data_IF_289148870081
#
_entry.id   IF_289148870081
#
_cell.length_a   1.000
_cell.length_b   1.000
_cell.length_c   1.000
_cell.angle_alpha   90.00
_cell.angle_beta   90.00
_cell.angle_gamma   90.00
#
_symmetry.space_group_name_H-M   'P 1'
#
loop_
_entity.id
_entity.type
_entity.pdbx_description
1 polymer ?
#
# COMPACT_ATOMS: atom_id res chain seq x y z
N UNK A 1 12.15 -5.64 -21.82
CA UNK A 1 12.31 -5.37 -20.19
C UNK A 1 11.63 -6.31 -19.31
N UNK A 2 12.06 -6.05 -17.73
CA UNK A 2 11.95 -7.25 -17.18
C UNK A 2 11.53 -6.40 -15.62
N UNK A 3 10.36 -6.78 -14.89
CA UNK A 3 9.68 -6.73 -13.69
C UNK A 3 9.98 -7.83 -12.70
N UNK A 4 10.79 -7.27 -11.35
CA UNK A 4 10.77 -8.48 -10.33
C UNK A 4 9.89 -7.91 -9.37
N UNK A 5 9.42 -8.46 -8.37
CA UNK A 5 8.61 -8.13 -7.51
C UNK A 5 8.74 -9.33 -6.32
N UNK A 6 8.42 -8.67 -4.78
CA UNK A 6 8.23 -9.34 -3.96
C UNK A 6 7.41 -8.21 -2.84
N UNK A 7 6.91 -9.05 -2.16
CA UNK A 7 5.87 -8.36 -0.48
C UNK A 7 6.22 -8.29 0.57
N UNK A 8 5.29 -7.58 0.95
CA UNK A 8 6.04 -7.78 2.80
C UNK A 8 4.75 -7.03 3.54
N UNK A 9 4.13 -7.88 4.51
CA UNK A 9 3.17 -7.47 5.01
C UNK A 9 1.90 -8.69 5.37
N UNK A 10 2.32 -9.84 4.62
CA UNK A 10 1.09 -11.09 4.70
C UNK A 10 0.39 -11.37 4.08
N UNK A 11 0.70 -11.41 2.50
CA UNK A 11 0.27 -11.71 1.15
C UNK A 11 -1.52 -10.79 1.17
N UNK A 12 -1.62 -9.45 1.69
CA UNK A 12 -2.58 -8.73 1.57
C UNK A 12 -3.66 -9.17 1.68
N UNK A 13 -3.60 -10.06 2.62
CA UNK A 13 -5.40 -10.66 2.94
C UNK A 13 -5.71 -9.74 4.00
N UNK A 14 -7.16 -9.43 3.88
CA UNK A 14 -8.13 -8.51 4.59
C UNK A 14 -9.19 -8.28 5.60
N UNK A 15 -9.41 -9.96 5.45
CA UNK A 15 -9.66 -10.55 6.04
C UNK A 15 -9.83 -11.19 7.57
N UNK A 16 -11.13 -11.10 8.16
CA UNK A 16 -10.72 -11.44 9.76
C UNK A 16 -9.63 -12.96 10.06
N UNK A 17 -8.91 -13.12 10.99
CA UNK A 17 -8.08 -13.77 10.93
C UNK A 17 -8.44 -15.00 12.05
N UNK A 18 -7.55 -15.92 12.37
CA UNK A 18 -8.59 -17.20 12.98
C UNK A 18 -8.71 -16.36 14.76
N UNK A 19 -8.42 -15.10 14.94
CA UNK A 19 -8.74 -14.73 16.52
C UNK A 19 -9.44 -13.72 16.22
N UNK A 20 -10.19 -13.27 14.93
CA UNK A 20 -10.96 -12.27 14.60
C UNK A 20 -10.97 -10.85 14.75
N UNK A 21 -9.42 -10.28 14.37
CA UNK A 21 -8.80 -9.57 14.06
C UNK A 21 -8.76 -9.07 12.92
N UNK A 22 -8.68 -8.00 12.07
CA UNK A 22 -8.67 -7.95 10.73
C UNK A 22 -6.90 -7.83 9.45
N UNK A 23 -6.00 -7.96 10.84
CA UNK A 23 -5.02 -8.52 10.55
C UNK A 23 -4.07 -8.74 11.85
N UNK A 24 -3.10 -9.58 11.12
CA UNK A 24 -2.11 -9.53 12.89
C UNK A 24 -1.27 -8.77 12.89
N UNK A 25 -0.85 -8.68 14.26
CA UNK A 25 0.08 -7.28 15.06
C UNK A 25 0.99 -7.15 14.22
N UNK A 26 1.26 -5.65 13.71
CA UNK A 26 1.91 -5.04 13.00
C UNK A 26 2.25 -5.95 11.52
N UNK A 27 0.77 -5.96 11.36
CA UNK A 27 0.57 -6.18 9.42
C UNK A 27 -0.55 -5.30 8.81
N UNK A 28 -1.11 -4.15 9.46
CA UNK A 28 -1.88 -3.28 9.13
C UNK A 28 -1.60 -3.08 7.93
N UNK A 29 -0.52 -2.85 7.10
CA UNK A 29 0.49 -2.12 5.62
C UNK A 29 0.66 -3.63 5.25
N UNK A 30 0.47 -3.42 3.69
CA UNK A 30 0.83 -4.34 2.78
C UNK A 30 2.16 -3.68 1.90
N UNK A 31 3.18 -3.92 1.55
CA UNK A 31 4.12 -3.03 0.68
C UNK A 31 4.26 -4.13 -0.79
N UNK A 32 4.13 -3.91 -1.76
CA UNK A 32 4.61 -4.49 -3.12
C UNK A 32 5.90 -3.59 -3.22
N UNK A 33 7.59 -4.06 -3.35
CA UNK A 33 8.24 -3.88 -3.65
C UNK A 33 8.86 -4.45 -5.08
N UNK A 34 9.76 -3.82 -6.20
CA UNK A 34 9.88 -3.84 -7.20
C UNK A 34 10.96 -3.35 -7.88
N UNK A 35 11.45 -4.24 -8.36
CA UNK A 35 12.93 -3.78 -9.22
C UNK A 35 12.42 -3.68 -10.98
N UNK A 36 12.47 -2.53 -11.79
CA UNK A 36 12.74 -2.22 -12.97
C UNK A 36 13.65 -2.88 -13.43
N UNK A 37 13.92 -3.04 -14.73
CA UNK A 37 15.15 -3.13 -15.69
C UNK A 37 14.56 -3.28 -16.75
N UNK A 38 15.21 -2.07 -17.45
CA UNK A 38 14.68 -1.64 -18.90
C UNK A 38 15.50 -2.73 -19.80
N UNK A 39 16.87 -2.77 -19.61
CA UNK A 39 17.70 -4.22 -20.23
C UNK A 39 18.52 -4.71 -19.92
N UNK A 40 19.44 -5.36 -20.30
CA UNK A 40 20.80 -5.53 -20.28
C UNK A 40 21.79 -5.43 -19.51
N UNK A 41 22.22 -4.10 -20.16
CA UNK A 41 22.98 -2.94 -19.58
C UNK A 41 22.49 -2.69 -18.00
N UNK A 42 21.20 -2.36 -17.67
CA UNK A 42 20.74 -2.08 -16.90
C UNK A 42 20.49 -2.75 -15.78
N UNK A 43 20.22 -4.48 -16.20
CA UNK A 43 20.69 -5.37 -15.41
C UNK A 43 22.10 -5.88 -14.92
N UNK A 44 22.78 -5.32 -15.72
CA UNK A 44 24.12 -5.80 -15.23
C UNK A 44 24.47 -4.53 -14.07
N UNK A 45 24.06 -2.88 -14.15
CA UNK A 45 24.29 -2.38 -13.62
C UNK A 45 23.84 -2.49 -11.53
N UNK A 46 22.54 -2.52 -11.75
CA UNK A 46 21.53 -2.86 -10.44
C UNK A 46 22.66 -4.36 -9.98
N UNK A 47 22.43 -5.65 -11.02
CA UNK A 47 23.11 -6.55 -9.88
C UNK A 47 24.77 -6.32 -9.36
N UNK A 48 25.41 -5.22 -10.00
CA UNK A 48 26.91 -4.85 -9.76
C UNK A 48 26.63 -4.24 -8.31
N UNK A 49 26.44 -3.11 -8.32
CA UNK A 49 25.39 -2.90 -6.97
C UNK A 49 25.46 -4.02 -5.51
N UNK A 50 24.50 -4.12 -5.91
CA UNK A 50 23.48 -5.17 -5.11
C UNK A 50 25.09 -6.29 -4.68
N UNK A 51 25.67 -7.20 -5.66
CA UNK A 51 27.12 -7.73 -5.16
C UNK A 51 27.87 -6.59 -4.67
N UNK A 52 28.23 -5.92 -4.80
CA UNK A 52 29.39 -4.81 -4.22
C UNK A 52 28.96 -5.21 -2.88
N UNK A 53 27.75 -4.66 -3.00
CA UNK A 53 26.85 -4.58 -1.26
C UNK A 53 27.32 -5.83 -0.49
N UNK A 54 26.97 -6.88 -1.07
CA UNK A 54 27.31 -8.04 -0.47
C UNK A 54 28.71 -8.45 -0.07
N UNK A 55 29.23 -8.44 -1.21
CA UNK A 55 31.11 -8.71 -1.12
C UNK A 55 31.51 -7.52 0.08
N UNK A 56 30.86 -6.87 0.02
CA UNK A 56 31.75 -5.47 1.22
C UNK A 56 31.34 -6.06 2.97
N UNK A 57 30.14 -6.74 2.88
CA UNK A 57 29.75 -6.80 4.24
C UNK A 57 29.88 -8.29 4.51
N UNK A 58 30.64 -8.86 3.63
CA UNK A 58 30.29 -10.81 3.48
C UNK A 58 29.13 -11.25 3.66
N UNK A 59 28.17 -11.09 2.64
CA UNK A 59 26.79 -11.30 3.31
C UNK A 59 26.77 -12.91 1.98
N UNK A 60 27.08 -14.05 2.14
CA UNK A 60 27.07 -15.58 1.51
C UNK A 60 25.51 -15.66 1.38
N UNK A 61 25.01 -15.85 0.22
CA UNK A 61 23.94 -16.68 -0.27
C UNK A 61 22.73 -15.16 -0.41
N UNK A 62 21.02 -15.77 0.55
CA UNK A 62 20.13 -14.86 0.50
C UNK A 62 20.91 -14.35 1.80
N UNK A 63 20.61 -12.74 1.38
CA UNK A 63 19.97 -12.08 2.93
C UNK A 63 18.78 -11.56 2.87
N UNK A 64 18.11 -11.52 3.71
CA UNK A 64 16.58 -11.04 4.50
C UNK A 64 16.40 -9.57 5.07
N UNK A 65 15.53 -8.97 4.13
CA UNK A 65 15.50 -7.74 4.20
C UNK A 65 15.49 -7.16 5.76
N UNK A 66 14.52 -7.94 6.39
CA UNK A 66 14.94 -8.12 8.15
C UNK A 66 15.73 -8.14 8.92
N UNK A 67 16.75 -8.53 8.75
CA UNK A 67 18.36 -8.73 8.89
C UNK A 67 19.07 -7.66 8.71
N UNK A 68 18.94 -6.81 8.05
CA UNK A 68 19.29 -5.48 7.52
C UNK A 68 18.94 -4.06 8.71
N UNK A 69 17.75 -4.57 9.01
CA UNK A 69 17.11 -3.81 9.64
C UNK A 69 17.69 -4.25 11.22
N UNK A 70 18.21 -4.73 11.53
CA UNK A 70 19.31 -4.75 13.50
C UNK A 70 20.46 -3.89 13.23
N UNK A 71 20.50 -3.84 14.61
CA UNK A 71 21.88 -2.75 14.93
C UNK A 71 22.83 -3.01 14.69
N UNK A 72 23.28 -4.09 14.41
CA UNK A 72 24.38 -5.07 14.29
C UNK A 72 25.22 -5.11 12.29
N UNK A 73 23.66 -4.40 11.60
CA UNK A 73 23.74 -4.44 10.33
C UNK A 73 23.27 -2.68 9.65
N UNK A 74 23.60 -1.70 10.58
CA UNK A 74 22.94 -0.41 10.77
C UNK A 74 24.05 0.27 9.63
N UNK A 75 25.12 0.32 9.25
CA UNK A 75 26.24 0.17 8.30
C UNK A 75 25.93 -0.13 6.80
N UNK A 76 25.86 -1.47 6.28
CA UNK A 76 25.59 -2.12 5.68
C UNK A 76 23.81 -1.76 5.32
N UNK A 77 22.82 -1.64 5.57
CA UNK A 77 21.92 -0.82 5.77
C UNK A 77 22.02 0.38 4.86
N UNK A 78 22.37 1.29 5.79
CA UNK A 78 23.00 2.83 5.23
C UNK A 78 23.99 2.75 4.20
N UNK A 79 24.54 1.62 3.83
CA UNK A 79 25.16 1.47 2.33
C UNK A 79 24.23 0.97 1.31
N UNK A 80 23.26 -0.21 2.19
CA UNK A 80 22.30 -0.59 0.70
C UNK A 80 21.32 0.80 0.39
N UNK A 81 20.82 1.55 1.33
CA UNK A 81 20.41 2.35 0.91
C UNK A 81 20.78 3.20 0.30
N UNK A 82 21.70 4.20 0.05
CA UNK A 82 22.81 4.99 0.06
C UNK A 82 23.21 4.55 -1.49
N UNK A 83 23.63 3.33 -1.95
CA UNK A 83 24.60 2.67 -2.87
C UNK A 83 23.88 1.75 -3.79
N UNK A 84 22.87 1.09 -3.16
CA UNK A 84 22.41 -0.11 -4.40
C UNK A 84 20.69 0.95 -4.51
N UNK A 85 20.14 1.49 -3.66
CA UNK A 85 18.98 2.05 -4.10
C UNK A 85 18.83 3.20 -5.37
N UNK A 86 18.03 3.54 -5.96
CA UNK A 86 18.15 4.41 -7.05
C UNK A 86 16.55 4.89 -6.91
N UNK A 87 16.74 5.96 -8.21
CA UNK A 87 15.69 6.87 -8.35
C UNK A 87 15.34 6.51 -9.92
N UNK A 88 15.69 4.97 -10.28
CA UNK A 88 15.73 4.26 -12.02
C UNK A 88 14.82 3.00 -11.71
N UNK A 89 15.30 2.41 -11.02
CA UNK A 89 14.97 0.56 -10.90
C UNK A 89 14.04 0.21 -9.42
N UNK A 90 13.79 1.62 -8.45
CA UNK A 90 13.34 0.70 -7.30
C UNK A 90 11.29 1.64 -7.84
N UNK A 91 10.35 0.64 -7.09
CA UNK A 91 9.13 1.11 -7.20
C UNK A 91 8.41 0.27 -6.13
N UNK A 92 7.69 1.17 -5.81
CA UNK A 92 6.65 0.93 -4.33
C UNK A 92 5.52 0.94 -4.20
N UNK A 93 4.49 -0.01 -3.72
CA UNK A 93 3.44 0.07 -3.61
C UNK A 93 3.47 -0.29 -2.33
N UNK A 94 2.57 1.06 -1.28
CA UNK A 94 2.26 1.12 0.09
C UNK A 94 0.82 0.94 0.28
N UNK A 95 -0.14 0.32 0.38
CA UNK A 95 -0.93 -0.07 0.97
C UNK A 95 -1.69 -0.29 2.38
N UNK A 96 -2.51 0.40 3.01
CA UNK A 96 -3.53 0.79 4.40
C UNK A 96 -4.23 -0.25 4.13
N UNK A 97 -4.22 -1.65 4.79
CA UNK A 97 -5.59 -2.77 4.74
C UNK A 97 -7.03 -1.91 4.94
N UNK A 98 -6.72 -1.09 6.23
CA UNK A 98 -8.09 -0.10 6.54
C UNK A 98 -8.35 0.69 5.73
N UNK A 99 -7.31 1.60 5.04
CA UNK A 99 -7.89 2.50 3.72
C UNK A 99 -9.05 1.54 2.70
N UNK A 100 -7.65 0.39 2.48
CA UNK A 100 -8.40 -0.23 1.29
C UNK A 100 -9.87 -0.54 1.80
N UNK A 101 -10.27 -1.08 2.47
CA UNK A 101 -11.60 -1.81 3.28
C UNK A 101 -12.87 -0.40 3.19
N UNK A 102 -12.08 0.96 3.87
CA UNK A 102 -12.91 1.69 3.71
C UNK A 102 -13.46 2.15 2.74
N UNK A 103 -12.29 2.38 1.18
CA UNK A 103 -12.58 2.38 -0.42
C UNK A 103 -13.74 1.50 -0.59
N UNK A 104 -13.61 0.26 -0.71
CA UNK A 104 -14.41 -0.53 -0.91
C UNK A 104 -15.89 -0.32 -0.38
N UNK A 105 -16.00 -0.03 1.36
CA UNK A 105 -17.42 0.58 1.84
C UNK A 105 -17.58 1.89 0.83
N UNK A 106 -16.96 2.78 0.53
CA UNK A 106 -17.18 3.91 -0.14
C UNK A 106 -17.59 3.78 -1.06
N UNK A 107 -17.18 2.74 -1.97
CA UNK A 107 -17.75 2.43 -3.26
C UNK A 107 -19.40 1.84 -3.56
N UNK A 108 -19.19 0.73 -2.12
CA UNK A 108 -20.60 -0.12 -1.92
C UNK A 108 -21.61 0.79 -1.99
N UNK A 109 -21.36 2.24 -0.68
CA UNK A 109 -22.71 3.21 -0.61
C UNK A 109 -22.48 4.33 -1.31
N UNK A 110 -21.64 4.90 -1.84
CA UNK A 110 -21.61 6.31 -2.91
C UNK A 110 -21.81 5.57 -4.21
N UNK A 111 -21.35 4.85 -4.80
CA UNK A 111 -21.04 4.22 -6.02
C UNK A 111 -19.93 4.88 -6.70
N UNK A 112 -19.13 3.97 -8.27
CA UNK A 112 -18.38 4.18 -8.70
C UNK A 112 -18.33 5.98 -9.49
N UNK A 113 -19.74 5.83 -9.96
CA UNK A 113 -20.18 6.77 -10.06
C UNK A 113 -20.06 8.31 -9.67
N UNK A 114 -20.08 8.23 -8.24
CA UNK A 114 -19.49 9.21 -7.06
C UNK A 114 -18.36 9.12 -7.37
N UNK A 115 -17.46 8.49 -6.54
CA UNK A 115 -15.91 8.86 -6.96
C UNK A 115 -15.66 9.11 -8.07
N UNK A 116 -15.91 8.96 -9.58
CA UNK A 116 -15.70 9.54 -10.77
C UNK A 116 -15.92 11.23 -10.59
N UNK A 117 -17.17 11.43 -10.11
CA UNK A 117 -17.40 12.65 -10.06
C UNK A 117 -17.16 13.82 -9.06
N UNK A 118 -17.15 13.19 -7.70
CA UNK A 118 -16.87 13.98 -6.57
C UNK A 118 -15.74 12.83 -6.01
N UNK A 119 -14.57 13.19 -6.77
CA UNK A 119 -13.07 12.70 -6.61
C UNK A 119 -12.95 12.70 -5.11
N UNK A 120 -12.66 14.10 -4.89
CA UNK A 120 -12.25 14.57 -3.35
C UNK A 120 -13.17 14.05 -2.35
N UNK A 121 -14.12 14.59 -2.33
CA UNK A 121 -15.26 14.28 -1.22
C UNK A 121 -15.36 12.82 -1.37
N UNK A 122 -14.92 12.15 -2.02
CA UNK A 122 -14.88 10.04 -2.19
C UNK A 122 -13.70 10.19 -1.06
N UNK A 123 -12.76 10.38 -1.25
CA UNK A 123 -11.27 10.01 -0.77
C UNK A 123 -11.25 11.16 0.20
N UNK A 124 -12.16 12.13 0.90
CA UNK A 124 -12.35 12.69 1.97
C UNK A 124 -12.96 12.00 3.08
N UNK A 125 -14.21 11.27 2.74
CA UNK A 125 -15.07 10.35 3.29
C UNK A 125 -14.05 9.41 3.76
N UNK A 126 -13.65 8.55 2.70
CA UNK A 126 -12.99 7.05 2.82
C UNK A 126 -11.66 6.95 3.80
N UNK A 127 -11.19 8.22 3.66
CA UNK A 127 -9.91 8.22 4.85
C UNK A 127 -10.33 8.50 6.24
N UNK A 128 -11.59 9.61 5.87
CA UNK A 128 -12.58 9.34 7.82
C UNK A 128 -13.23 8.54 8.41
N UNK A 129 -13.55 7.62 7.37
CA UNK A 129 -14.15 6.55 7.86
C UNK A 129 -12.94 4.81 8.32
N UNK A 130 -11.91 5.36 7.50
CA UNK A 130 -10.55 4.73 7.93
C UNK A 130 -9.64 5.11 9.24
N UNK A 131 -10.12 6.08 9.54
CA UNK A 131 -9.94 6.76 11.42
C UNK A 131 -10.68 5.81 12.26
N UNK A 132 -11.71 5.70 11.66
CA UNK A 132 -12.92 5.20 12.95
C UNK A 132 -12.55 3.34 13.28
N UNK A 133 -13.16 3.00 14.44
CA UNK A 133 -12.96 1.46 15.27
C UNK A 133 -12.86 0.66 14.20
N UNK A 134 -11.85 -0.21 14.28
CA UNK A 134 -11.63 -1.40 13.63
C UNK A 134 -13.14 -2.43 13.46
N UNK A 135 -14.31 -2.43 14.38
CA UNK A 135 -15.32 -2.79 14.55
C UNK A 135 -16.46 -2.82 13.38
N UNK A 136 -16.23 -1.63 12.50
CA UNK A 136 -17.00 -1.54 11.45
C UNK A 136 -16.75 -2.03 10.79
N UNK A 137 -15.54 -2.47 10.10
CA UNK A 137 -14.39 -3.16 8.99
C UNK A 137 -15.24 -4.84 9.41
N UNK A 138 -14.67 -5.32 10.60
CA UNK A 138 -15.31 -6.32 11.12
C UNK A 138 -16.95 -6.43 10.40
N UNK A 139 -17.63 -5.92 10.99
CA UNK A 139 -19.31 -5.59 10.58
C UNK A 139 -19.62 -5.77 9.15
N UNK A 140 -18.48 -4.97 7.86
CA UNK A 140 -18.16 -5.20 6.79
C UNK A 140 -17.84 -6.42 6.10
N UNK A 141 -16.53 -6.91 6.57
CA UNK A 141 -16.49 -8.36 6.72
C UNK A 141 -17.34 -9.59 6.51
N UNK A 142 -17.58 -9.27 7.89
CA UNK A 142 -18.50 -10.45 7.90
C UNK A 142 -19.98 -10.59 7.01
N UNK A 143 -20.83 -9.53 6.67
CA UNK A 143 -21.77 -9.12 6.27
C UNK A 143 -21.48 -9.60 4.97
N UNK A 144 -20.17 -9.25 4.03
CA UNK A 144 -19.72 -10.00 2.89
C UNK A 144 -19.20 -11.27 2.94
N UNK A 145 -19.02 -11.93 3.54
CA UNK A 145 -19.12 -13.77 3.72
C UNK A 145 -20.26 -14.25 3.37
N UNK A 146 -21.46 -13.84 4.44
CA UNK A 146 -22.75 -14.13 4.03
C UNK A 146 -23.27 -13.89 2.52
N UNK A 147 -23.24 -12.49 2.39
CA UNK A 147 -23.40 -12.03 1.30
C UNK A 147 -24.90 -12.33 0.79
N UNK A 148 -25.48 -12.23 1.85
CA UNK A 148 -27.15 -11.87 1.51
C UNK A 148 -27.63 -10.63 1.88
N UNK A 149 -29.46 -10.58 0.98
CA UNK A 149 -30.25 -9.26 1.25
C UNK A 149 -30.13 -8.92 2.72
N UNK A 150 -30.24 -9.81 3.74
CA UNK A 150 -30.43 -9.80 5.06
C UNK A 150 -28.94 -9.16 6.11
N UNK A 151 -27.85 -9.62 5.18
CA UNK A 151 -26.71 -9.43 5.59
C UNK A 151 -26.55 -8.06 5.61
N UNK A 152 -26.87 -7.56 3.89
CA UNK A 152 -26.66 -6.37 3.34
C UNK A 152 -27.40 -5.17 4.19
N UNK A 153 -28.74 -5.59 4.67
CA UNK A 153 -29.43 -4.81 5.31
C UNK A 153 -29.23 -4.32 7.12
N UNK A 154 -28.71 -5.87 7.56
CA UNK A 154 -27.77 -5.57 8.80
C UNK A 154 -26.79 -4.97 9.00
N UNK A 155 -25.65 -4.76 7.78
CA UNK A 155 -24.64 -3.79 7.48
C UNK A 155 -25.26 -2.41 7.65
N UNK A 156 -26.21 -2.02 6.64
CA UNK A 156 -26.83 -0.45 6.63
C UNK A 156 -27.47 -0.05 7.87
N UNK A 157 -28.02 -0.81 8.56
CA UNK A 157 -28.57 0.00 9.75
C UNK A 157 -27.34 -0.48 10.67
N UNK A 158 -26.30 -1.26 11.06
CA UNK A 158 -25.18 -0.92 11.52
C UNK A 158 -24.54 0.45 11.09
N UNK A 159 -24.23 0.63 9.84
CA UNK A 159 -23.54 2.03 9.17
C UNK A 159 -24.21 2.94 9.96
N UNK A 160 -25.60 2.93 9.88
CA UNK A 160 -26.70 4.08 10.31
C UNK A 160 -26.15 4.22 11.79
N UNK A 161 -26.50 3.32 12.59
CA UNK A 161 -26.36 3.41 14.25
C UNK A 161 -25.15 3.71 14.54
N UNK A 162 -24.05 3.29 14.18
CA UNK A 162 -22.42 3.27 14.44
C UNK A 162 -22.27 4.89 15.12
N UNK A 163 -21.45 4.41 16.20
CA UNK A 163 -20.60 5.42 17.16
C UNK A 163 -19.76 6.55 16.18
N UNK A 164 -20.01 7.01 15.17
CA UNK A 164 -18.84 7.73 14.61
C UNK A 164 -17.89 8.61 15.53
N UNK A 165 -16.53 8.96 15.49
CA UNK A 165 -15.42 9.46 15.94
C UNK A 165 -14.93 10.74 15.17
N UNK A 166 -14.96 9.76 14.18
CA UNK A 166 -13.86 11.02 13.20
C UNK A 166 -15.17 11.84 12.22
N UNK A 167 -16.60 11.09 11.95
CA UNK A 167 -17.68 11.89 11.52
C UNK A 167 -18.66 12.00 11.89
N UNK A 168 -19.62 13.15 11.76
CA UNK A 168 -20.52 13.10 12.08
C UNK A 168 -21.67 12.29 12.47
N UNK A 169 -22.61 12.72 13.27
CA UNK A 169 -23.70 11.35 13.30
C UNK A 169 -25.15 12.13 13.37
N UNK A 170 -24.54 13.09 12.10
CA UNK A 170 -26.22 13.57 11.61
C UNK A 170 -26.61 13.22 10.41
N UNK A 171 -27.81 13.55 9.73
CA UNK A 171 -27.45 13.34 8.25
C UNK A 171 -26.62 13.92 6.96
N UNK A 172 -26.01 14.96 7.54
CA UNK A 172 -25.01 15.40 7.17
C UNK A 172 -23.42 14.39 6.85
N UNK A 173 -24.01 12.94 7.58
CA UNK A 173 -22.65 12.10 7.21
C UNK A 173 -23.23 11.18 5.74
N UNK A 174 -22.34 11.36 4.64
CA UNK A 174 -23.29 11.01 3.51
C UNK A 174 -23.29 9.46 3.70
N UNK A 175 -22.77 8.80 4.81
CA UNK A 175 -22.57 7.27 4.87
C UNK A 175 -24.11 6.86 5.20
N UNK A 176 -24.47 7.79 6.63
CA UNK A 176 -25.77 7.48 7.22
C UNK A 176 -26.55 7.89 6.00
N UNK A 177 -26.69 9.17 5.32
CA UNK A 177 -27.35 9.37 4.16
C UNK A 177 -28.30 8.61 3.55
N UNK A 178 -26.98 7.92 2.81
CA UNK A 178 -27.19 7.02 1.38
C UNK A 178 -27.21 5.52 2.02
N UNK A 179 -26.43 5.31 3.12
CA UNK A 179 -27.44 3.76 3.60
C UNK A 179 -29.47 3.49 3.83
N UNK A 180 -29.47 5.01 4.98
CA UNK A 180 -30.83 5.37 4.83
C UNK A 180 -31.69 4.80 3.38
N UNK A 181 -31.29 5.44 2.36
CA UNK A 181 -32.06 5.86 0.67
C UNK A 181 -32.17 4.46 0.31
N UNK A 182 -30.83 3.36 0.47
CA UNK A 182 -30.46 2.03 -0.46
C UNK A 182 -31.51 1.04 0.74
N UNK A 183 -31.92 1.65 2.20
CA UNK A 183 -32.90 0.76 2.98
C UNK A 183 -34.30 1.06 2.85
N UNK A 184 -34.60 2.37 2.46
CA UNK A 184 -35.73 3.42 2.14
C UNK A 184 -36.38 2.23 0.51
N UNK A 185 -35.54 2.25 -0.51
CA UNK A 185 -35.55 2.19 -2.30
C UNK A 185 -35.43 0.42 -1.82
N UNK A 186 -34.79 -0.04 -1.01
CA UNK A 186 -34.81 -1.46 -0.92
C UNK A 186 -33.58 -1.74 -2.29
N UNK A 187 -33.06 -1.23 -2.38
CA UNK A 187 -31.98 -1.68 -3.46
C UNK A 187 -30.50 -1.30 -2.94
N UNK A 188 -29.45 -2.65 -2.56
CA UNK A 188 -28.73 -3.14 -1.16
C UNK A 188 -27.61 -3.48 -2.58
N UNK A 189 -27.20 -3.34 -4.12
CA UNK A 189 -26.67 -3.30 -4.65
C UNK A 189 -25.50 -4.59 -4.48
N UNK A 190 -24.21 -4.96 -5.27
CA UNK A 190 -23.34 -5.92 -4.68
C UNK A 190 -22.22 -5.05 -4.56
N UNK A 191 -22.03 -6.38 -2.81
CA UNK A 191 -20.78 -5.73 -2.17
C UNK A 191 -19.69 -5.62 -3.45
N UNK A 192 -18.47 -4.79 -3.49
CA UNK A 192 -17.38 -4.55 -4.34
C UNK A 192 -16.32 -5.73 -4.02
N UNK A 193 -16.38 -6.32 -2.92
CA UNK A 193 -15.47 -7.65 -1.99
C UNK A 193 -16.13 -8.74 -2.62
N UNK A 194 -15.77 -9.67 -3.16
CA UNK A 194 -16.35 -11.05 -3.30
C UNK A 194 -15.55 -11.88 -3.11
N UNK A 195 -15.97 -12.76 -1.78
CA UNK A 195 -15.56 -13.73 -1.46
C UNK A 195 -15.93 -14.95 -2.42
N UNK A 196 -14.62 -15.92 -2.08
CA UNK A 196 -14.63 -17.07 -2.86
C UNK A 196 -14.79 -16.75 -4.45
N UNK A 197 -14.15 -15.83 -5.09
CA UNK A 197 -13.80 -15.21 -6.61
C UNK A 197 -12.59 -16.19 -6.62
N UNK A 198 -11.75 -17.05 -6.23
CA UNK A 198 -10.45 -17.30 -6.13
C UNK A 198 -10.42 -19.19 -6.50
N UNK A 199 -9.87 -19.55 -7.36
CA UNK A 199 -9.90 -21.34 -7.50
C UNK A 199 -9.43 -21.80 -6.01
N UNK A 200 -8.56 -21.32 -5.21
CA UNK A 200 -8.34 -21.47 -4.19
C UNK A 200 -9.34 -20.96 -2.97
N UNK A 201 -10.52 -21.95 -2.50
CA UNK A 201 -11.48 -21.19 -1.20
C UNK A 201 -11.20 -20.69 0.11
N UNK A 202 -9.75 -21.02 0.28
CA UNK A 202 -9.63 -20.11 1.71
C UNK A 202 -9.34 -18.45 1.35
N UNK A 203 -9.40 -18.33 0.11
CA UNK A 203 -8.84 -16.65 -0.24
C UNK A 203 -9.82 -15.70 -0.26
N UNK A 204 -10.01 -14.64 -0.05
CA UNK A 204 -10.73 -13.69 -0.23
C UNK A 204 -9.54 -11.92 -0.34
N UNK A 205 -9.85 -11.78 -1.54
CA UNK A 205 -9.29 -10.19 -2.27
C UNK A 205 -7.68 -9.92 -1.53
N UNK A 206 -7.01 -10.52 -2.39
CA UNK A 206 -5.85 -10.17 -1.70
C UNK A 206 -5.35 -8.39 -2.25
N UNK A 207 -4.97 -7.88 -1.43
CA UNK A 207 -4.35 -6.34 -1.77
C UNK A 207 -2.90 -6.48 -1.96
N UNK A 208 -2.46 -7.82 -2.65
CA UNK A 208 -1.18 -7.54 -3.32
C UNK A 208 -1.56 -7.80 -4.63
N UNK A 209 -3.06 -8.52 -5.46
CA UNK A 209 -3.10 -8.45 -6.41
C UNK A 209 -3.28 -7.24 -7.26
N UNK A 210 -4.25 -6.48 -6.41
CA UNK A 210 -4.88 -5.59 -6.72
C UNK A 210 -3.34 -3.95 -6.88
N UNK A 211 -2.55 -4.22 -5.86
CA UNK A 211 -1.30 -3.61 -5.94
C UNK A 211 -0.77 -3.85 -7.33
N UNK A 212 -0.47 -5.21 -7.05
CA UNK A 212 0.24 -5.53 -8.92
C UNK A 212 -0.18 -4.68 -9.83
N UNK A 213 -1.85 -4.96 -9.76
CA UNK A 213 -2.65 -4.24 -11.05
C UNK A 213 -2.47 -2.82 -11.18
N UNK A 214 -2.33 -2.50 -10.17
CA UNK A 214 -2.22 -0.82 -10.28
C UNK A 214 -0.57 -0.45 -10.64
N UNK A 215 0.48 -1.15 -9.75
CA UNK A 215 1.90 -0.62 -10.24
C UNK A 215 2.18 -1.04 -11.79
N UNK A 216 1.18 -2.31 -12.32
CA UNK A 216 1.60 -2.20 -13.69
C UNK A 216 1.14 -1.34 -14.48
N UNK A 217 -0.23 -0.98 -14.24
CA UNK A 217 -1.16 0.53 -14.70
C UNK A 217 -0.67 1.59 -14.65
N UNK A 218 0.41 1.82 -13.43
CA UNK A 218 1.12 3.14 -13.38
C UNK A 218 2.47 2.92 -14.21
N UNK A 219 3.02 2.16 -13.93
CA UNK A 219 4.03 1.86 -15.20
C UNK A 219 3.53 2.43 -16.44
N UNK A 220 2.66 1.48 -17.05
CA UNK A 220 2.27 1.91 -18.03
C UNK A 220 1.87 3.23 -18.50
N UNK A 221 1.16 4.18 -17.53
CA UNK A 221 0.08 5.54 -17.71
C UNK A 221 2.08 6.45 -17.55
N UNK A 222 2.56 6.30 -16.63
CA UNK A 222 3.61 6.98 -16.16
C UNK A 222 4.63 6.93 -16.24
N UNK A 223 5.06 5.80 -17.40
CA UNK A 223 6.83 5.12 -17.46
C UNK A 223 6.35 4.93 -19.03
N UNK A 224 5.01 4.86 -19.78
CA UNK A 224 4.74 4.57 -20.99
C UNK A 224 5.38 2.68 -21.31
N UNK A 225 5.60 2.38 -20.32
CA UNK A 225 6.15 0.64 -20.35
C UNK A 225 5.12 -0.08 -20.97
N UNK A 226 5.40 -0.83 -21.76
CA UNK A 226 4.79 -1.96 -22.48
C UNK A 226 4.56 -3.50 -22.36
N UNK A 227 3.42 -3.37 -21.31
CA UNK A 227 2.99 -4.55 -20.95
C UNK A 227 3.55 -6.00 -21.22
N UNK A 228 2.58 -5.78 -22.71
CA UNK A 228 2.67 -7.13 -23.57
C UNK A 228 4.21 -7.23 -23.93
N UNK A 229 5.21 -6.72 -23.73
CA UNK A 229 7.01 -6.78 -23.90
C UNK A 229 7.76 -6.99 -22.83
N UNK A 230 6.78 -6.89 -21.59
CA UNK A 230 7.93 -6.79 -20.07
C UNK A 230 7.71 -8.63 -19.47
N UNK A 231 8.68 -9.03 -19.45
CA UNK A 231 8.78 -9.73 -18.09
C UNK A 231 8.58 -9.79 -17.08
N UNK A 232 7.74 -10.58 -16.78
CA UNK A 232 7.35 -10.54 -15.13
C UNK A 232 7.64 -11.55 -13.95
N UNK A 233 8.75 -11.14 -13.00
CA UNK A 233 8.59 -12.31 -11.98
C UNK A 233 8.43 -12.11 -10.93
N UNK A 234 8.02 -13.02 -9.83
CA UNK A 234 7.36 -12.67 -8.69
C UNK A 234 8.40 -14.07 -7.81
N UNK A 235 8.49 -13.60 -6.39
CA UNK A 235 8.99 -14.69 -5.68
C UNK A 235 7.82 -16.13 -5.65
N UNK A 236 7.96 -16.89 -5.10
CA UNK A 236 6.85 -17.74 -5.11
C UNK A 236 6.08 -18.12 -4.16
N UNK A 237 4.70 -17.92 -4.72
CA UNK A 237 3.76 -17.76 -3.70
C UNK A 237 3.18 -18.87 -3.47
N UNK A 238 3.31 -20.00 -2.87
CA UNK A 238 3.40 -21.24 -2.69
C UNK A 238 1.43 -21.00 -2.79
N UNK A 239 0.87 -22.10 -3.49
CA UNK A 239 -0.62 -21.96 -4.10
C UNK A 239 -1.29 -21.11 -4.53
N UNK A 240 -0.62 -19.84 -4.84
CA UNK A 240 -1.62 -18.76 -5.76
C UNK A 240 -0.89 -18.47 -6.96
N UNK A 241 -0.02 -19.18 -7.78
CA UNK A 241 0.62 -18.60 -9.08
C UNK A 241 -0.42 -18.82 -9.71
N UNK A 242 -1.38 -20.24 -9.77
CA UNK A 242 -2.57 -20.04 -10.75
C UNK A 242 -3.58 -18.99 -10.86
N UNK A 243 -3.70 -18.70 -9.68
CA UNK A 243 -4.79 -17.56 -9.50
C UNK A 243 -4.11 -15.75 -10.23
N UNK A 244 -2.68 -16.13 -10.19
CA UNK A 244 -2.40 -14.89 -10.31
C UNK A 244 -2.41 -14.95 -12.02
N UNK A 245 -2.21 -16.04 -12.42
CA UNK A 245 -1.60 -16.16 -13.85
C UNK A 245 -3.56 -15.84 -15.01
N UNK A 246 -4.08 -17.04 -14.13
CA UNK A 246 -5.89 -16.23 -14.67
C UNK A 246 -6.52 -14.96 -14.87
N UNK A 247 -6.06 -14.10 -13.36
CA UNK A 247 -6.44 -13.08 -13.41
C UNK A 247 -5.87 -11.83 -14.18
N UNK A 248 -4.53 -11.95 -15.11
CA UNK A 248 -3.73 -11.42 -15.71
C UNK A 248 -4.07 -12.00 -17.19
N UNK A 249 -4.86 -12.98 -17.40
CA UNK A 249 -4.97 -13.97 -18.67
C UNK A 249 -5.47 -13.03 -19.98
N UNK A 250 -6.46 -12.65 -19.56
CA UNK A 250 -7.46 -11.45 -20.70
C UNK A 250 -6.52 -9.84 -21.02
N UNK A 251 -4.93 -10.23 -20.22
CA UNK A 251 -4.16 -9.01 -20.66
C UNK A 251 -3.49 -9.15 -21.34
N UNK A 252 -2.70 -10.41 -21.67
CA UNK A 252 -2.13 -11.43 -22.07
C UNK A 252 -0.71 -11.14 -21.30
N UNK A 253 -0.56 -10.68 -19.67
CA UNK A 253 0.39 -10.88 -18.66
C UNK A 253 0.58 -12.23 -18.60
N UNK A 254 1.81 -13.07 -18.35
CA UNK A 254 2.44 -13.73 -17.57
C UNK A 254 2.72 -13.76 -16.75
N UNK A 255 3.10 -14.47 -15.53
CA UNK A 255 4.15 -13.97 -13.79
C UNK A 255 4.55 -15.03 -14.14
N UNK A 256 5.99 -14.83 -14.09
CA UNK A 256 7.17 -16.23 -14.33
C UNK A 256 7.72 -16.26 -12.34
N UNK A 257 6.53 -17.24 -11.49
CA UNK A 257 7.02 -17.11 -10.16
C UNK A 257 8.83 -18.17 -9.99
N UNK A 258 9.63 -17.69 -9.33
CA UNK A 258 10.87 -18.28 -9.21
C UNK A 258 11.58 -17.85 -7.71
N UNK A 259 12.35 -19.01 -7.41
CA UNK A 259 12.54 -19.17 -6.29
C UNK A 259 13.53 -17.83 -6.04
N UNK A 260 13.52 -16.82 -5.03
CA UNK A 260 14.47 -15.80 -4.46
C UNK A 260 16.32 -16.37 -4.09
N UNK A 261 15.92 -17.75 -3.90
CA UNK A 261 17.87 -18.18 -3.83
C UNK A 261 18.33 -18.09 -4.63
N UNK A 262 17.72 -18.16 -5.92
CA UNK A 262 18.50 -18.30 -7.51
C UNK A 262 18.19 -17.24 -8.39
N UNK A 263 17.35 -16.04 -7.64
CA UNK A 263 16.88 -14.56 -8.55
C UNK A 263 17.20 -13.45 -7.97
N UNK A 264 18.86 -13.06 -8.03
CA UNK A 264 19.12 -11.75 -6.65
C UNK A 264 18.29 -10.79 -7.28
N UNK A 265 17.95 -10.57 -8.08
CA UNK A 265 16.59 -9.21 -8.42
C UNK A 265 15.39 -9.43 -8.11
N UNK A 266 14.91 -10.82 -7.44
CA UNK A 266 13.60 -11.07 -6.76
C UNK A 266 14.66 -10.58 -5.20
N UNK A 267 15.43 -11.23 -4.60
CA UNK A 267 16.03 -10.65 -3.32
C UNK A 267 16.05 -9.36 -3.14
N UNK A 268 16.83 -8.52 -4.23
CA UNK A 268 16.35 -6.78 -4.16
C UNK A 268 14.82 -6.61 -3.97
N UNK A 269 14.15 -6.87 -4.58
CA UNK A 269 12.65 -7.08 -4.19
C UNK A 269 12.42 -6.99 -2.86
N UNK A 270 12.32 -8.51 -2.21
CA UNK A 270 12.56 -8.58 -0.84
C UNK A 270 13.24 -7.25 -0.31
N UNK A 271 14.59 -7.29 0.37
CA UNK A 271 15.25 -6.65 0.52
C UNK A 271 14.19 -5.00 0.62
N UNK A 272 14.22 -3.86 -0.52
CA UNK A 272 13.39 -3.12 -0.47
C UNK A 272 12.01 -3.04 0.13
N UNK A 273 10.67 -4.23 -0.18
CA UNK A 273 9.46 -4.38 0.26
C UNK A 273 9.47 -4.51 1.89
N UNK A 274 10.40 -5.28 2.66
CA UNK A 274 10.74 -5.51 3.79
C UNK A 274 11.44 -4.21 4.61
N UNK A 275 12.40 -3.63 3.90
CA UNK A 275 12.90 -2.42 4.59
C UNK A 275 12.23 -1.44 4.39
N UNK A 276 11.70 -1.06 3.85
CA UNK A 276 10.11 0.16 3.34
C UNK A 276 9.35 -0.24 4.19
N UNK A 277 8.41 -1.65 4.22
CA UNK A 277 7.17 -1.55 5.36
C UNK A 277 7.69 -1.18 6.77
N UNK A 278 9.21 -1.81 7.14
CA UNK A 278 9.48 -2.01 8.67
C UNK A 278 9.67 -0.11 9.42
N UNK A 279 10.36 0.27 8.11
CA UNK A 279 10.65 1.93 8.28
C UNK A 279 9.13 2.57 8.11
N UNK A 280 8.64 2.05 7.51
CA UNK A 280 6.77 3.01 7.11
C UNK A 280 6.07 2.78 8.37
N UNK A 281 5.97 1.73 8.96
CA UNK A 281 5.16 1.26 9.81
C UNK A 281 5.16 1.67 11.25
N UNK A 282 6.87 1.45 11.55
CA UNK A 282 7.29 2.23 12.67
C UNK A 282 7.16 3.63 12.85
N UNK A 283 7.57 4.43 11.97
CA UNK A 283 7.36 6.14 11.91
C UNK A 283 5.60 6.29 12.12
N UNK A 284 4.60 5.78 11.49
CA UNK A 284 3.25 6.46 11.29
C UNK A 284 2.87 5.72 12.47
N UNK A 285 3.24 4.58 13.51
CA UNK A 285 2.83 4.18 14.42
C UNK A 285 3.36 5.33 15.54
N UNK A 286 4.34 5.94 15.12
CA UNK A 286 4.82 6.73 16.01
C UNK A 286 4.47 8.43 16.42
N UNK A 287 4.33 8.76 14.99
CA UNK A 287 3.22 9.62 14.34
C UNK A 287 1.68 9.54 15.30
N UNK A 288 1.17 8.45 14.89
CA UNK A 288 -0.24 8.39 15.36
C UNK A 288 -0.04 8.19 16.66
N UNK A 289 0.55 7.59 17.60
CA UNK A 289 0.67 8.18 18.89
C UNK A 289 1.37 9.02 19.50
N UNK A 290 1.64 9.96 18.74
CA UNK A 290 2.50 11.64 19.10
C UNK A 290 3.93 10.90 19.60
N UNK A 291 4.60 9.95 19.30
CA UNK A 291 5.76 9.50 19.73
C UNK A 291 7.01 9.62 18.54
N UNK A 292 6.59 10.30 17.62
CA UNK A 292 7.42 10.71 16.43
C UNK A 292 9.23 11.57 16.94
N UNK A 293 9.29 11.76 17.91
CA UNK A 293 10.49 12.46 18.48
C UNK A 293 11.12 12.04 19.30
N UNK A 294 10.93 10.32 19.66
CA UNK A 294 11.68 9.15 20.82
C UNK A 294 12.19 8.28 19.99
N UNK A 295 11.93 6.99 20.57
CA UNK A 295 13.29 5.99 20.31
C UNK A 295 12.88 5.37 19.11
N UNK A 296 11.93 5.81 18.03
CA UNK A 296 11.74 6.12 16.77
C UNK A 296 12.22 6.38 15.56
N UNK A 297 13.20 7.50 16.01
CA UNK A 297 13.88 8.35 14.96
C UNK A 297 14.51 7.49 14.15
N UNK A 298 15.16 6.42 14.88
CA UNK A 298 15.99 5.51 13.37
C UNK A 298 15.16 5.07 12.63
N UNK A 299 14.47 4.52 12.63
CA UNK A 299 13.35 3.90 11.33
C UNK A 299 12.99 5.20 10.48
N UNK A 300 12.28 6.52 11.15
CA UNK A 300 11.97 7.55 10.15
C UNK A 300 13.26 8.59 9.60
N UNK A 301 14.73 8.23 10.34
CA UNK A 301 15.51 8.82 9.43
C UNK A 301 15.95 7.61 8.57
N UNK A 302 15.66 6.52 8.09
CA UNK A 302 16.26 5.40 7.42
C UNK A 302 15.12 5.13 6.76
N UNK A 303 13.59 5.85 7.02
CA UNK A 303 12.82 6.07 5.53
C UNK A 303 12.99 7.44 5.42
N UNK A 304 12.98 8.37 5.71
CA UNK A 304 13.23 9.40 4.92
C UNK A 304 14.90 9.63 4.02
N UNK A 305 15.52 8.51 4.00
CA UNK A 305 16.71 8.60 3.23
C UNK A 305 16.20 7.45 2.19
N UNK A 306 15.49 6.46 2.15
CA UNK A 306 14.84 5.91 1.13
C UNK A 306 13.65 7.00 -0.03
N UNK A 307 13.13 7.59 0.98
CA UNK A 307 12.08 8.24 -0.07
C UNK A 307 13.44 9.56 -0.86
N UNK A 308 13.86 9.70 0.22
CA UNK A 308 15.18 10.88 -0.66
C UNK A 308 16.00 10.64 -1.83
N UNK A 309 16.09 8.76 -1.69
CA UNK A 309 17.23 8.32 -2.60
C UNK A 309 16.05 7.47 -4.10
N UNK A 310 14.86 7.16 -3.73
CA UNK A 310 14.33 6.44 -4.62
C UNK A 310 13.55 7.17 -5.30
N UNK A 311 13.13 8.87 -4.33
CA UNK A 311 11.31 10.01 -5.27
C UNK A 311 10.35 9.77 -4.34
N UNK A 312 9.62 10.33 -4.69
CA UNK A 312 7.98 10.25 -4.03
C UNK A 312 7.02 9.87 -5.55
N UNK A 313 8.06 10.10 -6.62
CA UNK A 313 7.14 9.71 -7.76
C UNK A 313 7.12 7.99 -8.00
N UNK A 314 8.23 7.32 -7.48
CA UNK A 314 8.50 5.91 -7.39
C UNK A 314 7.65 5.21 -6.98
N UNK A 315 6.81 6.11 -5.31
CA UNK A 315 6.13 5.32 -4.18
C UNK A 315 4.54 5.83 -4.53
N UNK A 316 3.79 4.49 -4.52
CA UNK A 316 2.44 4.85 -4.76
C UNK A 316 1.77 4.72 -3.30
N UNK A 317 0.75 5.28 -2.90
CA UNK A 317 0.73 5.46 -1.62
C UNK A 317 -1.15 5.54 -1.81
N UNK A 318 -1.63 4.00 -1.33
CA UNK A 318 -3.27 3.96 -0.93
C UNK A 318 -3.22 3.92 0.65
N UNK A 319 -3.55 5.12 0.74
CA UNK A 319 -3.19 5.38 2.56
C UNK A 319 -4.34 6.54 2.80
N UNK A 320 -4.51 6.42 4.10
CA UNK A 320 -5.42 8.11 4.06
C UNK A 320 -4.84 9.38 3.92
N UNK A 321 -5.51 10.36 3.53
CA UNK A 321 -4.99 11.69 3.24
C UNK A 321 -3.97 12.08 4.03
N UNK A 322 -3.95 11.65 5.23
CA UNK A 322 -3.15 12.22 6.47
C UNK A 322 -2.18 11.24 6.47
N UNK A 323 -1.77 10.34 6.28
CA UNK A 323 -1.00 8.88 6.64
C UNK A 323 -0.41 9.52 4.60
N UNK A 324 -1.19 9.54 3.93
CA UNK A 324 -0.60 10.03 2.21
C UNK A 324 0.66 11.79 2.73
N UNK A 325 -0.20 12.40 3.27
CA UNK A 325 1.02 13.59 3.75
C UNK A 325 2.52 13.22 4.22
N UNK A 326 2.15 12.81 5.87
CA UNK A 326 3.62 12.07 6.15
C UNK A 326 4.88 11.62 5.26
N UNK A 327 4.74 11.10 4.22
CA UNK A 327 6.26 10.79 3.42
C UNK A 327 6.98 12.27 3.45
N UNK A 328 6.15 13.01 2.76
CA UNK A 328 6.91 14.72 2.08
C UNK A 328 7.22 15.19 3.22
N UNK A 329 6.80 15.28 4.67
CA UNK A 329 7.18 15.63 5.69
C UNK A 329 7.96 15.02 6.12
N UNK A 330 8.21 13.71 6.37
CA UNK A 330 9.28 13.07 6.92
C UNK A 330 10.36 13.55 6.14
N UNK A 331 10.57 13.31 5.01
CA UNK A 331 11.49 13.77 3.67
C UNK A 331 12.35 14.87 3.51
N UNK A 332 11.55 15.99 4.15
CA UNK A 332 11.72 17.61 4.07
C UNK A 332 12.45 17.63 5.55
N UNK A 333 12.03 16.96 6.44
CA UNK A 333 12.19 17.15 8.03
C UNK A 333 13.53 16.29 8.48
N UNK A 334 13.52 15.39 7.63
CA UNK A 334 14.53 14.43 8.29
C UNK A 334 15.97 14.50 7.43
N UNK A 335 15.37 14.67 6.23
CA UNK A 335 16.32 14.59 4.47
C UNK A 335 17.74 13.32 5.07
N UNK A 336 18.49 13.81 4.23
CA UNK A 336 19.34 12.65 4.30
C UNK A 336 20.33 12.54 4.83
N UNK A 337 20.77 13.39 6.31
CA UNK A 337 21.81 13.22 7.21
C UNK A 337 20.93 13.20 8.43
N UNK A 338 22.01 12.48 9.04
CA UNK A 338 21.36 11.85 10.81
C UNK A 338 21.12 13.20 11.09
N UNK A 339 20.02 13.28 12.33
CA UNK A 339 20.00 14.45 12.84
C UNK A 339 19.36 15.69 12.58
N UNK A 340 19.08 15.65 11.23
CA UNK A 340 18.60 16.90 10.53
C UNK A 340 17.41 17.84 10.84
N UNK A 341 16.22 16.28 11.50
CA UNK A 341 15.22 16.38 11.93
C UNK A 341 15.26 17.55 13.44
N UNK A 342 16.46 17.72 14.21
CA UNK A 342 16.42 18.54 15.43
C UNK A 342 16.05 20.33 14.77
N UNK A 343 16.77 20.60 13.93
CA UNK A 343 16.26 21.80 13.39
C UNK A 343 15.29 21.67 12.19
N UNK A 344 14.80 21.32 12.17
CA UNK A 344 13.42 21.17 11.29
C UNK A 344 12.15 21.05 11.69
N UNK A 345 12.22 19.93 13.20
CA UNK A 345 10.99 19.09 13.74
C UNK A 345 9.98 20.39 14.07
N UNK A 346 10.13 21.78 14.64
CA UNK A 346 9.21 23.01 14.27
C UNK A 346 8.72 23.36 13.28
N UNK A 347 8.83 22.93 12.04
CA UNK A 347 8.06 23.23 10.57
C UNK A 347 7.04 22.03 10.39
N UNK A 348 7.51 21.13 11.34
CA UNK A 348 6.10 19.65 11.15
C UNK A 348 5.06 20.18 10.42
N UNK A 349 3.77 21.33 11.30
CA UNK A 349 2.67 21.57 11.43
C UNK A 349 2.51 22.18 9.83
N UNK A 350 3.44 23.23 9.60
CA UNK A 350 3.78 24.42 8.41
C UNK A 350 4.09 22.92 7.56
N UNK A 351 4.54 22.04 6.95
CA UNK A 351 4.66 21.43 5.83
C UNK A 351 3.73 20.45 6.09
N UNK A 352 3.08 19.89 7.23
CA UNK A 352 2.07 19.16 7.05
C UNK A 352 0.85 19.81 5.80
N UNK A 353 0.32 20.55 7.23
CA UNK A 353 -0.62 21.37 6.18
C UNK A 353 -0.11 21.92 4.52
N UNK A 354 0.69 22.36 4.25
CA UNK A 354 1.40 22.45 2.74
C UNK A 354 1.17 21.84 1.82
N UNK A 355 1.56 20.23 2.56
CA UNK A 355 1.40 18.90 1.66
C UNK A 355 -0.30 18.49 1.52
N UNK A 356 -0.80 18.51 2.74
CA UNK A 356 -2.17 18.10 2.76
C UNK A 356 -2.82 18.78 1.77
N UNK A 357 -2.99 19.93 1.36
CA UNK A 357 -3.36 20.84 0.25
C UNK A 357 -3.19 20.93 -1.04
N UNK A 358 -1.82 20.37 -0.91
CA UNK A 358 -1.68 19.65 -2.32
C UNK A 358 -2.20 18.66 -2.91
N UNK A 359 -1.72 17.93 -1.55
CA UNK A 359 -2.97 16.47 -2.39
C UNK A 359 -4.09 16.71 -2.58
N UNK A 360 -4.78 17.10 -1.69
CA UNK A 360 -6.34 17.77 -2.06
C UNK A 360 -6.48 18.28 -2.82
N UNK A 361 -6.11 18.66 -3.68
CA UNK A 361 -5.77 19.44 -4.77
C UNK A 361 -5.30 18.77 -6.02
N UNK A 362 -4.76 17.66 -5.95
CA UNK A 362 -4.25 16.55 -6.95
C UNK A 362 -5.17 15.61 -7.01
N UNK A 363 -6.03 15.38 -6.07
CA UNK A 363 -7.33 14.46 -6.07
C UNK A 363 -8.09 14.97 -6.40
N UNK A 364 -8.35 16.54 -6.58
CA UNK A 364 -9.50 17.14 -6.91
C UNK A 364 -9.62 17.44 -8.54
N UNK A 365 -7.96 17.37 -8.77
CA UNK A 365 -7.82 17.59 -10.42
C UNK A 365 -7.76 15.90 -11.25
N UNK A 366 -7.75 15.03 -10.49
CA UNK A 366 -7.99 13.81 -11.49
C UNK A 366 -9.06 13.99 -11.99
N UNK A 367 -9.39 13.36 -13.42
CA UNK A 367 -9.79 13.79 -14.58
C UNK A 367 -10.04 11.74 -14.51
N UNK A 368 -11.18 11.14 -14.24
CA UNK A 368 -11.57 9.95 -14.56
C UNK A 368 -12.11 9.74 -16.28
N UNK A 369 -10.77 10.04 -17.44
CA UNK A 369 -11.42 10.07 -18.70
C UNK A 369 -12.06 8.82 -18.81
N UNK A 370 -12.95 7.75 -18.67
CA UNK A 370 -12.95 6.24 -19.29
C UNK A 370 -14.18 6.72 -20.93
N UNK A 371 -13.94 5.87 -21.94
CA UNK A 371 -14.60 5.37 -22.79
C UNK A 371 -15.77 4.99 -22.72
N UNK A 372 -16.82 5.42 -22.65
CA UNK A 372 -18.30 5.21 -22.33
C UNK A 372 -18.96 3.94 -23.33
#
# INVERSE_FOLDING_TARGET
>A
MKLFFDESGYSGCIMPNKNGQLFNDGQRHFVLGSVFVADKEDEIEILNKYRQFKNRFGFTGEIKGSELMTQRNNEALKYFITNVLDDKHFFICNYDKIFYLSTLISVYIFGVHFQQQETLTFYMMASALAGEKEELFLHYCSAVCENTDNSKIEFLEYLISFPYEKLDRNDYNLYIAFAKLMLENKDYGEFPLTYEAYSCKNTVNFVNMTALGELLLSLKHLHGVDMSKTEIYHDNLMGYEEEYNQSFEDNKIHINFVDSKENELVQLADNISSIYRKCFEKSFEAFRCNKQWTDNIWFTENYSRIINTIGMEHIKMDTQISDYVLPFVIRDIFGNEYGQFEQNKEKFWGLFYFYKERIMEDIDAIKVDLPL
#
